data_IF_992994479390
#
_entry.id   IF_992994479390
#
_cell.length_a   1.000
_cell.length_b   1.000
_cell.length_c   1.000
_cell.angle_alpha   90.00
_cell.angle_beta   90.00
_cell.angle_gamma   90.00
#
_symmetry.space_group_name_H-M   'P 1'
#
loop_
_entity.id
_entity.type
_entity.pdbx_description
1 polymer ?
#
# COMPACT_ATOMS: atom_id res chain seq x y z
N UNK A 1 27.04 16.55 37.75
CA UNK A 1 25.44 17.02 38.69
C UNK A 1 25.81 18.58 37.80
N UNK A 2 24.25 19.01 37.94
CA UNK A 2 24.55 20.28 37.17
C UNK A 2 23.45 21.50 38.40
N UNK A 3 24.34 22.84 38.20
CA UNK A 3 23.66 24.00 39.18
C UNK A 3 22.11 24.35 38.79
N UNK A 4 21.25 24.38 39.99
CA UNK A 4 19.94 25.21 38.96
C UNK A 4 19.73 26.47 39.72
N UNK A 5 19.51 27.33 39.56
CA UNK A 5 18.64 28.25 39.61
C UNK A 5 17.28 28.72 40.23
N UNK A 6 16.77 28.93 41.32
CA UNK A 6 15.44 28.83 41.68
C UNK A 6 15.07 30.20 41.05
N UNK A 7 15.21 31.11 40.94
CA UNK A 7 14.99 32.51 40.98
C UNK A 7 14.79 32.52 39.28
N UNK A 8 15.64 31.88 38.64
CA UNK A 8 15.42 32.26 37.00
C UNK A 8 15.03 31.09 36.76
N UNK A 9 14.83 29.40 37.57
CA UNK A 9 14.73 28.41 36.56
C UNK A 9 15.13 28.09 35.20
N UNK A 10 16.47 28.11 35.39
CA UNK A 10 16.95 27.52 34.24
C UNK A 10 18.46 27.27 34.97
N UNK A 11 19.37 25.90 33.96
CA UNK A 11 20.37 25.23 34.63
C UNK A 11 21.62 26.58 34.07
N UNK A 12 22.83 26.01 35.03
CA UNK A 12 23.70 26.71 35.15
C UNK A 12 25.28 25.47 34.72
N UNK A 13 26.18 26.00 34.44
CA UNK A 13 27.69 25.16 34.37
C UNK A 13 27.29 24.51 35.99
N UNK A 14 28.26 23.43 36.13
CA UNK A 14 28.69 23.02 37.23
C UNK A 14 29.60 23.36 38.32
N UNK A 15 30.16 24.27 37.52
CA UNK A 15 31.23 24.81 38.04
C UNK A 15 30.41 26.47 38.82
N UNK A 16 29.18 27.41 38.34
CA UNK A 16 28.86 28.57 38.17
C UNK A 16 27.93 28.49 39.37
N UNK A 17 28.85 28.62 40.57
CA UNK A 17 28.07 29.00 41.62
C UNK A 17 26.87 30.31 42.36
N UNK A 18 26.34 31.20 41.15
CA UNK A 18 26.25 31.79 40.98
C UNK A 18 25.69 31.68 39.60
N UNK A 19 24.44 32.18 39.42
CA UNK A 19 23.52 32.75 38.50
C UNK A 19 24.33 33.52 37.50
N UNK A 20 24.75 33.57 36.04
CA UNK A 20 25.16 34.30 35.47
C UNK A 20 24.48 35.13 35.00
N UNK A 21 23.18 35.51 35.20
CA UNK A 21 21.56 35.95 34.79
C UNK A 21 21.29 36.74 35.44
N UNK A 22 21.15 36.39 36.55
CA UNK A 22 20.37 36.80 38.05
C UNK A 22 21.17 37.08 39.44
N UNK A 23 22.79 36.85 39.19
CA UNK A 23 23.45 36.70 40.23
C UNK A 23 23.05 35.80 42.14
N UNK A 24 22.02 35.09 41.69
CA UNK A 24 21.60 34.64 42.52
C UNK A 24 22.07 33.16 42.97
N UNK A 25 22.73 32.82 43.97
CA UNK A 25 23.21 31.45 44.07
C UNK A 25 22.94 30.34 43.75
N UNK A 26 23.45 29.58 43.08
CA UNK A 26 23.11 27.79 42.44
C UNK A 26 23.03 26.80 43.07
N UNK A 27 21.90 26.16 43.21
CA UNK A 27 21.78 24.79 44.08
C UNK A 27 22.30 23.74 43.04
N UNK A 28 23.52 22.91 43.94
CA UNK A 28 23.83 21.79 42.86
C UNK A 28 23.27 21.06 43.86
N UNK A 29 22.25 20.48 42.43
CA UNK A 29 20.98 19.69 42.00
C UNK A 29 21.72 18.58 41.46
N UNK A 30 21.07 17.14 42.10
CA UNK A 30 21.23 16.38 41.14
C UNK A 30 19.86 16.39 40.19
N UNK A 31 19.79 16.04 38.76
CA UNK A 31 19.18 16.23 37.89
C UNK A 31 17.92 15.36 38.23
N UNK A 32 17.88 14.51 39.14
CA UNK A 32 16.85 13.62 39.60
C UNK A 32 15.90 14.52 41.17
N UNK A 33 16.60 15.62 41.58
CA UNK A 33 15.69 16.12 42.89
C UNK A 33 15.04 17.13 42.34
N UNK A 34 14.47 17.22 41.45
CA UNK A 34 13.56 18.50 41.56
C UNK A 34 12.02 17.85 40.16
N UNK A 35 11.53 16.96 40.50
CA UNK A 35 10.21 16.90 41.24
C UNK A 35 9.81 17.00 42.50
N UNK A 36 9.23 17.60 42.89
CA UNK A 36 8.56 16.74 44.38
C UNK A 36 7.47 15.70 43.90
N UNK A 37 7.48 15.32 44.77
CA UNK A 37 6.53 13.37 44.64
C UNK A 37 5.44 13.83 43.68
N UNK A 38 5.02 13.82 42.35
CA UNK A 38 4.35 14.20 41.38
C UNK A 38 4.10 14.79 40.41
N UNK A 39 5.00 15.89 40.23
CA UNK A 39 5.21 16.73 39.37
C UNK A 39 5.71 16.29 38.10
N UNK A 40 4.78 16.86 36.69
CA UNK A 40 5.70 16.77 35.83
C UNK A 40 6.47 17.70 35.42
N UNK A 41 8.14 18.01 35.27
CA UNK A 41 8.90 18.96 34.71
C UNK A 41 9.02 19.41 33.90
N UNK A 42 8.57 18.90 32.50
CA UNK A 42 8.34 18.77 31.43
C UNK A 42 6.83 18.57 30.72
N UNK A 43 6.40 19.93 30.29
CA UNK A 43 5.46 18.97 28.78
C UNK A 43 5.66 17.76 28.73
N UNK A 44 4.59 16.73 28.40
CA UNK A 44 4.61 15.50 27.63
C UNK A 44 4.97 15.42 26.46
N UNK A 45 5.53 16.68 25.69
CA UNK A 45 6.01 16.33 24.59
C UNK A 45 7.98 16.29 24.56
N UNK A 46 7.81 16.56 25.43
CA UNK A 46 9.17 16.39 26.06
C UNK A 46 10.08 14.78 26.35
N UNK A 47 8.77 14.00 26.71
CA UNK A 47 8.80 13.03 27.15
C UNK A 47 9.03 11.56 26.06
N UNK A 48 9.69 10.00 25.87
CA UNK A 48 9.63 9.59 24.64
C UNK A 48 8.30 8.13 25.67
N UNK A 49 7.05 8.89 24.80
CA UNK A 49 6.15 7.79 25.20
C UNK A 49 5.84 6.53 24.83
N UNK A 50 5.40 5.60 25.48
CA UNK A 50 5.04 4.18 25.07
C UNK A 50 3.57 3.93 23.96
N UNK A 51 3.85 3.31 22.94
CA UNK A 51 2.61 3.48 21.82
C UNK A 51 1.07 3.58 22.48
N UNK A 52 1.07 3.07 23.62
CA UNK A 52 -0.26 3.14 24.25
C UNK A 52 -0.83 4.50 24.98
N UNK A 53 0.55 5.48 25.70
CA UNK A 53 0.33 6.22 25.84
C UNK A 53 0.57 7.40 25.27
N UNK A 54 1.29 7.43 23.79
CA UNK A 54 1.18 7.85 22.98
C UNK A 54 -0.44 8.13 22.59
N UNK A 55 -0.68 7.13 21.75
CA UNK A 55 -2.08 7.34 21.62
C UNK A 55 -3.09 7.61 22.37
N UNK A 56 -3.17 7.51 23.86
CA UNK A 56 -4.23 8.04 24.72
C UNK A 56 -3.87 9.47 25.01
N UNK A 57 -2.31 9.70 24.57
CA UNK A 57 -2.20 11.72 24.48
C UNK A 57 -2.43 12.27 23.08
N UNK A 58 -2.47 11.36 22.35
CA UNK A 58 -3.01 11.99 21.22
C UNK A 58 -4.68 12.35 20.76
N UNK A 59 -5.07 11.28 20.91
CA UNK A 59 -6.51 11.14 20.93
C UNK A 59 -7.26 11.62 22.07
N UNK A 60 -6.94 11.65 23.26
CA UNK A 60 -7.37 12.46 24.48
C UNK A 60 -7.59 13.73 24.74
N UNK A 61 -5.72 14.10 24.59
CA UNK A 61 -5.43 15.17 25.35
C UNK A 61 -5.40 16.30 23.76
N UNK A 62 -4.27 15.78 22.76
CA UNK A 62 -3.99 16.76 21.61
C UNK A 62 -4.92 16.39 20.39
N UNK A 63 -6.30 16.34 20.44
CA UNK A 63 -7.57 15.63 19.25
C UNK A 63 -7.37 16.85 18.28
N UNK A 64 -7.64 18.08 18.39
CA UNK A 64 -7.51 19.15 18.07
C UNK A 64 -6.30 20.37 17.96
N UNK A 65 -5.90 20.02 19.37
CA UNK A 65 -4.80 20.75 19.53
C UNK A 65 -3.52 20.67 18.70
N UNK A 66 -3.26 22.16 17.50
CA UNK A 66 -2.21 22.05 16.86
C UNK A 66 -1.20 22.78 17.94
N UNK A 67 -1.12 23.13 19.00
CA UNK A 67 -0.05 24.23 19.55
C UNK A 67 1.26 23.59 19.94
N UNK A 68 2.45 23.86 19.82
CA UNK A 68 3.46 23.32 20.24
C UNK A 68 4.10 22.16 19.16
N UNK A 69 4.86 21.24 19.40
CA UNK A 69 5.70 20.65 18.71
C UNK A 69 5.73 18.57 19.07
N UNK A 70 5.42 18.25 18.05
CA UNK A 70 5.93 17.11 18.08
C UNK A 70 7.19 16.26 17.81
N UNK A 71 7.18 15.64 18.66
CA UNK A 71 8.66 14.45 17.84
C UNK A 71 8.41 13.27 16.82
N UNK A 72 9.35 13.10 16.11
CA UNK A 72 9.40 12.27 15.15
C UNK A 72 8.95 11.09 15.58
N UNK A 73 9.10 10.71 16.72
CA UNK A 73 9.08 9.22 17.44
C UNK A 73 7.04 9.30 18.02
N UNK A 74 6.80 10.46 18.58
CA UNK A 74 5.31 10.82 18.59
C UNK A 74 4.58 10.65 17.47
N UNK A 75 4.58 10.79 16.13
CA UNK A 75 4.16 10.77 14.93
C UNK A 75 4.22 9.39 14.73
N UNK A 76 5.06 8.96 14.26
CA UNK A 76 5.27 7.51 13.63
C UNK A 76 4.67 6.21 14.88
N UNK A 77 4.52 6.69 15.95
CA UNK A 77 4.26 5.44 17.28
C UNK A 77 2.90 5.68 16.70
N UNK A 78 1.61 6.77 16.96
CA UNK A 78 0.82 7.10 16.36
C UNK A 78 0.28 6.54 15.34
N UNK A 79 0.98 6.79 14.36
CA UNK A 79 0.92 6.46 13.08
C UNK A 79 0.79 4.91 12.82
N UNK A 80 1.60 3.77 13.18
CA UNK A 80 2.10 2.87 13.26
C UNK A 80 0.74 1.94 14.37
N UNK A 81 0.50 2.33 15.20
CA UNK A 81 -0.87 2.13 16.37
C UNK A 81 -1.81 2.22 14.96
N UNK A 82 -2.54 3.49 14.66
CA UNK A 82 -3.38 3.49 13.99
C UNK A 82 -3.54 2.32 12.72
N UNK A 83 -2.20 2.30 12.18
CA UNK A 83 -2.12 1.25 10.59
C UNK A 83 -2.65 -0.21 11.66
N UNK A 84 -2.14 -0.48 12.54
CA UNK A 84 -2.17 -2.02 13.22
C UNK A 84 -3.48 -1.98 13.31
N UNK A 85 -4.03 -0.94 14.69
CA UNK A 85 -5.52 -1.34 14.34
C UNK A 85 -6.63 -1.26 13.27
N UNK A 86 -6.15 -1.11 12.47
CA UNK A 86 -7.28 -0.90 11.15
C UNK A 86 -7.35 -2.04 10.45
N UNK A 87 -5.91 -2.46 10.63
CA UNK A 87 -5.37 -3.42 9.55
C UNK A 87 -6.20 -4.60 10.55
N UNK A 88 -5.56 -4.61 12.01
CA UNK A 88 -6.05 -5.98 12.76
C UNK A 88 -7.95 -5.99 13.17
N UNK A 89 -8.20 -4.86 12.90
CA UNK A 89 -10.26 -4.85 12.23
C UNK A 89 -10.63 -5.91 11.17
N UNK A 90 -9.75 -4.82 9.99
CA UNK A 90 -10.17 -5.68 9.09
C UNK A 90 -9.91 -7.20 8.90
N UNK A 91 -8.63 -7.37 9.68
CA UNK A 91 -8.40 -9.38 9.54
C UNK A 91 -9.47 -9.96 10.52
N UNK A 92 -9.45 -9.54 11.10
CA UNK A 92 -11.06 -9.93 12.38
C UNK A 92 -12.60 -10.43 11.35
N UNK A 93 -12.64 -9.32 10.63
CA UNK A 93 -13.85 -9.42 10.45
C UNK A 93 -13.79 -10.25 8.79
N UNK A 94 -12.34 -10.25 8.36
CA UNK A 94 -12.01 -11.36 7.25
C UNK A 94 -12.46 -12.58 7.72
N UNK A 95 -11.80 -13.11 8.84
CA UNK A 95 -11.70 -14.21 9.63
C UNK A 95 -13.03 -15.01 9.80
N UNK A 96 -13.95 -13.92 10.47
CA UNK A 96 -15.33 -14.06 11.10
C UNK A 96 -16.19 -14.38 9.60
N UNK A 97 -15.93 -13.58 8.65
CA UNK A 97 -16.45 -13.90 7.51
C UNK A 97 -16.53 -15.31 7.00
N UNK A 98 -15.01 -15.74 7.09
CA UNK A 98 -14.77 -17.28 6.24
C UNK A 98 -14.79 -18.24 7.38
N UNK A 99 -15.27 -17.68 8.71
CA UNK A 99 -15.82 -18.58 9.47
C UNK A 99 -17.27 -19.09 9.76
N UNK A 100 -17.78 -18.53 9.43
CA UNK A 100 -19.22 -18.34 9.60
C UNK A 100 -20.20 -18.50 7.97
N UNK A 101 -19.18 -18.24 7.21
CA UNK A 101 -20.25 -18.11 5.56
C UNK A 101 -20.93 -17.11 4.95
N UNK A 102 -20.59 -15.50 5.75
CA UNK A 102 -21.99 -14.85 5.94
C UNK A 102 -21.77 -13.88 4.83
N UNK A 103 -20.77 -14.38 3.35
CA UNK A 103 -20.64 -13.35 2.74
C UNK A 103 -20.33 -12.24 2.23
N UNK A 104 -21.28 -10.91 2.24
CA UNK A 104 -20.14 -9.78 1.90
C UNK A 104 -20.83 -8.78 2.91
N UNK A 105 -21.57 -9.43 3.53
CA UNK A 105 -22.20 -8.24 4.46
C UNK A 105 -21.33 -7.87 5.95
N UNK A 106 -20.07 -9.14 6.26
CA UNK A 106 -19.50 -8.40 7.37
C UNK A 106 -18.39 -8.04 6.67
N UNK A 107 -17.84 -7.90 5.68
CA UNK A 107 -16.75 -6.97 4.86
C UNK A 107 -17.28 -5.91 4.51
N UNK A 108 -18.95 -5.89 4.27
CA UNK A 108 -18.72 -4.69 3.81
C UNK A 108 -19.50 -3.86 5.49
N UNK A 109 -20.08 -4.29 6.38
CA UNK A 109 -19.74 -3.51 8.26
C UNK A 109 -18.65 -3.38 8.13
N UNK A 110 -17.21 -4.14 7.81
CA UNK A 110 -15.92 -3.60 8.29
C UNK A 110 -15.70 -2.61 7.70
N UNK A 111 -15.77 -2.29 6.81
CA UNK A 111 -15.66 -1.49 5.81
C UNK A 111 -15.97 0.03 6.29
N UNK A 112 -17.39 0.06 6.54
CA UNK A 112 -18.22 1.04 7.15
C UNK A 112 -17.69 1.73 8.26
N UNK A 113 -17.10 0.94 9.17
CA UNK A 113 -16.63 1.00 10.66
C UNK A 113 -15.17 1.32 10.39
N UNK A 114 -14.67 1.34 9.35
CA UNK A 114 -13.00 1.70 9.32
C UNK A 114 -13.14 3.12 8.58
N UNK A 115 -14.41 3.35 7.82
CA UNK A 115 -14.71 4.62 7.03
C UNK A 115 -14.76 5.74 8.22
N UNK A 116 -15.67 5.56 9.05
CA UNK A 116 -15.93 6.69 10.42
C UNK A 116 -14.44 6.46 10.97
N UNK A 117 -14.11 5.49 11.48
CA UNK A 117 -12.89 5.46 12.56
C UNK A 117 -11.98 6.41 12.00
N UNK A 118 -11.46 6.39 10.26
CA UNK A 118 -10.67 7.05 9.43
C UNK A 118 -11.57 8.49 9.72
N UNK A 119 -12.18 8.54 9.62
CA UNK A 119 -13.06 10.18 9.65
C UNK A 119 -12.45 11.00 10.71
N UNK A 120 -13.24 10.10 12.10
CA UNK A 120 -12.37 10.47 13.31
C UNK A 120 -11.27 10.95 13.33
N UNK A 121 -10.32 9.86 12.87
CA UNK A 121 -9.01 10.36 13.32
C UNK A 121 -8.32 11.17 12.31
N UNK A 122 -8.87 11.88 11.30
CA UNK A 122 -8.48 12.84 10.61
C UNK A 122 -8.12 13.82 11.53
N UNK A 123 -8.98 14.29 12.27
CA UNK A 123 -9.01 15.63 13.08
C UNK A 123 -7.72 15.51 13.80
N UNK A 124 -7.15 14.35 14.61
CA UNK A 124 -5.35 14.37 15.72
C UNK A 124 -4.77 13.77 14.35
N UNK A 125 -4.62 13.34 13.52
CA UNK A 125 -3.88 13.10 12.63
C UNK A 125 -3.20 14.34 12.09
N UNK A 126 -3.86 15.50 11.24
CA UNK A 126 -3.97 16.81 10.87
C UNK A 126 -3.84 17.51 12.46
N UNK A 127 -4.01 17.39 13.70
CA UNK A 127 -3.06 18.06 14.34
C UNK A 127 -1.94 17.86 14.77
N UNK A 128 -1.68 16.40 14.78
CA UNK A 128 -0.31 16.25 14.82
C UNK A 128 0.62 16.04 13.59
N UNK A 129 -0.07 16.35 12.35
CA UNK A 129 0.72 16.68 11.58
C UNK A 129 1.62 17.89 11.54
N UNK A 130 0.53 19.06 11.94
CA UNK A 130 0.99 20.33 11.81
C UNK A 130 1.92 20.35 12.98
N UNK A 131 1.87 19.59 14.23
CA UNK A 131 3.06 20.01 15.72
C UNK A 131 4.31 19.38 15.17
N UNK A 132 3.70 18.50 13.99
CA UNK A 132 5.44 17.75 13.94
C UNK A 132 6.20 18.57 12.40
N UNK A 133 5.43 19.17 11.89
CA UNK A 133 5.51 20.02 10.99
C UNK A 133 6.24 21.46 11.66
N UNK A 134 5.68 21.78 12.84
CA UNK A 134 6.26 22.89 13.55
C UNK A 134 7.68 22.41 14.19
N UNK A 135 7.56 21.28 14.40
CA UNK A 135 9.21 21.09 15.17
C UNK A 135 10.31 21.12 14.11
N UNK A 136 9.77 21.26 12.84
CA UNK A 136 11.34 21.70 11.73
C UNK A 136 10.77 23.20 11.54
N UNK A 137 10.19 23.91 11.99
CA UNK A 137 10.28 25.34 11.84
C UNK A 137 9.26 25.64 11.04
N UNK A 138 8.54 24.74 10.05
CA UNK A 138 8.17 24.73 9.18
C UNK A 138 6.27 25.31 9.46
N UNK A 139 5.57 25.74 8.81
CA UNK A 139 4.29 26.35 8.84
C UNK A 139 3.05 25.28 8.50
N UNK A 140 1.79 25.21 9.17
CA UNK A 140 1.13 24.65 9.22
C UNK A 140 0.17 24.66 7.71
N UNK A 141 0.28 25.90 6.97
CA UNK A 141 0.24 25.73 5.76
C UNK A 141 0.99 25.18 4.98
N UNK A 142 1.84 24.36 5.24
CA UNK A 142 2.92 23.46 4.27
C UNK A 142 2.01 21.96 4.35
N UNK A 143 1.16 21.91 5.12
CA UNK A 143 0.17 20.52 5.23
C UNK A 143 -0.95 20.55 4.09
N UNK A 144 -1.15 21.86 3.52
CA UNK A 144 -1.71 22.05 2.02
C UNK A 144 -0.82 21.65 1.12
N UNK A 145 0.54 20.99 0.75
CA UNK A 145 0.66 20.62 0.02
C UNK A 145 0.30 18.70 -0.22
N UNK A 146 -0.48 18.20 0.67
CA UNK A 146 -1.37 17.32 0.59
C UNK A 146 -3.09 17.46 -0.17
N UNK A 147 -3.15 18.49 -0.51
CA UNK A 147 -3.95 18.58 -1.88
C UNK A 147 -3.68 19.13 -3.05
N UNK A 148 -2.27 18.75 -3.43
CA UNK A 148 -1.67 18.66 -4.79
C UNK A 148 -1.60 17.14 -4.32
N UNK A 149 -2.04 16.31 -5.60
CA UNK A 149 -2.25 14.67 -5.87
C UNK A 149 -1.06 13.73 -6.08
N UNK A 150 -0.57 13.27 -5.87
CA UNK A 150 0.42 12.66 -6.26
C UNK A 150 1.92 12.77 -5.41
N UNK A 151 2.26 14.12 -6.02
CA UNK A 151 3.58 14.62 -5.51
C UNK A 151 3.50 15.34 -4.00
N UNK A 152 2.45 16.28 -3.75
CA UNK A 152 2.18 16.74 -2.69
C UNK A 152 2.15 15.43 -1.43
N UNK A 153 1.55 14.78 -1.32
CA UNK A 153 1.55 13.70 -0.07
C UNK A 153 3.13 13.37 -0.47
N UNK A 154 3.83 13.04 -1.18
CA UNK A 154 5.46 12.41 -1.08
C UNK A 154 6.07 13.41 -0.57
N UNK A 155 6.14 15.11 -0.80
CA UNK A 155 7.15 15.82 -0.39
C UNK A 155 7.05 15.79 1.33
N UNK A 156 5.09 16.03 1.24
CA UNK A 156 4.78 16.34 3.17
C UNK A 156 5.46 14.92 3.57
N UNK A 157 5.31 13.60 3.05
CA UNK A 157 5.94 13.00 3.70
C UNK A 157 7.45 12.59 4.21
N UNK A 158 8.03 12.98 3.23
CA UNK A 158 9.82 13.46 3.81
C UNK A 158 10.00 14.88 4.94
N UNK A 159 9.17 15.71 4.86
CA UNK A 159 9.46 16.84 5.33
C UNK A 159 9.26 16.26 6.73
N UNK A 160 8.01 15.36 7.00
CA UNK A 160 7.32 14.79 8.35
C UNK A 160 8.60 13.56 9.17
N UNK A 161 9.44 13.39 8.20
CA UNK A 161 10.97 12.48 8.68
C UNK A 161 12.23 13.08 8.68
N UNK A 162 12.08 14.56 8.36
CA UNK A 162 13.15 15.45 8.86
C UNK A 162 13.29 15.52 10.32
N UNK A 163 14.95 15.48 10.56
CA UNK A 163 14.54 15.76 12.51
C UNK A 163 14.23 17.49 12.89
N UNK A 164 13.79 17.28 13.96
CA UNK A 164 13.46 18.47 14.38
C UNK A 164 14.77 19.26 14.37
N UNK A 165 14.19 20.63 15.02
CA UNK A 165 14.82 21.84 14.96
C UNK A 165 15.85 21.67 16.27
N UNK A 166 17.21 21.65 16.80
CA UNK A 166 17.63 21.42 17.95
C UNK A 166 17.22 22.66 19.05
N UNK A 167 17.46 24.17 18.08
CA UNK A 167 17.25 25.13 19.14
C UNK A 167 15.53 25.58 19.41
N UNK A 168 15.39 26.18 20.25
CA UNK A 168 13.92 26.79 20.23
C UNK A 168 13.85 27.25 19.03
N UNK A 169 12.05 27.78 19.15
CA UNK A 169 11.28 28.32 17.78
C UNK A 169 10.53 28.53 17.89
N UNK A 170 9.51 29.63 16.69
CA UNK A 170 8.38 30.25 16.91
C UNK A 170 7.16 29.19 17.89
N UNK A 171 7.39 28.36 17.81
CA UNK A 171 6.00 26.89 18.05
C UNK A 171 6.21 26.48 19.65
N UNK A 172 7.75 26.58 20.12
CA UNK A 172 8.14 26.10 21.53
C UNK A 172 9.28 25.75 21.87
N UNK A 173 9.69 25.44 23.21
CA UNK A 173 11.71 25.12 23.04
C UNK A 173 11.92 23.60 22.36
N UNK A 174 13.09 23.55 22.50
CA UNK A 174 13.81 22.34 21.85
C UNK A 174 13.16 20.96 22.35
N UNK A 175 12.95 19.95 21.90
CA UNK A 175 12.28 18.51 22.92
C UNK A 175 13.07 18.20 23.20
N UNK A 176 13.57 17.66 24.57
CA UNK A 176 14.16 17.31 24.87
C UNK A 176 14.85 15.83 25.07
N UNK A 177 13.86 14.78 24.27
CA UNK A 177 13.92 13.44 24.29
C UNK A 177 13.78 12.61 25.51
N UNK A 178 13.59 13.02 26.90
CA UNK A 178 13.50 12.49 28.00
C UNK A 178 13.24 10.72 28.26
N UNK A 179 14.06 10.03 28.12
CA UNK A 179 13.45 8.85 28.28
C UNK A 179 12.98 7.86 29.64
N UNK A 180 11.69 7.55 29.87
CA UNK A 180 10.66 6.99 30.92
C UNK A 180 11.22 5.74 30.91
N UNK A 181 12.11 5.58 31.94
CA UNK A 181 12.10 4.40 32.83
C UNK A 181 11.22 3.98 33.91
N UNK A 182 11.66 3.06 34.54
CA UNK A 182 10.10 2.28 35.55
C UNK A 182 9.92 3.35 36.48
N UNK A 183 10.84 3.75 37.08
CA UNK A 183 10.87 4.43 38.03
C UNK A 183 9.89 5.98 37.99
N UNK A 184 10.19 6.90 36.59
CA UNK A 184 9.37 7.50 36.03
C UNK A 184 8.24 7.37 36.25
N UNK A 185 7.90 6.27 34.88
CA UNK A 185 6.66 5.60 34.99
C UNK A 185 5.97 5.85 35.78
N UNK A 186 6.36 5.67 37.05
CA UNK A 186 5.85 5.32 38.31
C UNK A 186 5.17 6.18 38.64
N UNK A 187 5.94 7.04 38.77
CA UNK A 187 5.99 8.56 39.92
C UNK A 187 4.84 9.11 38.62
N UNK A 188 4.46 9.40 37.57
CA UNK A 188 4.18 9.91 35.92
C UNK A 188 2.66 9.15 36.16
N UNK A 189 2.57 7.76 36.47
CA UNK A 189 1.46 6.72 36.68
C UNK A 189 1.37 6.59 34.67
N UNK A 190 2.19 6.47 34.11
CA UNK A 190 2.26 5.78 32.94
C UNK A 190 3.48 4.58 31.84
N UNK A 191 3.18 4.14 31.35
CA UNK A 191 4.21 2.87 31.10
C UNK A 191 5.49 3.48 30.51
N UNK A 192 6.26 2.72 30.86
CA UNK A 192 8.06 3.08 30.64
C UNK A 192 8.11 3.06 28.93
N UNK A 193 8.88 3.73 28.56
CA UNK A 193 9.28 4.32 27.38
C UNK A 193 9.62 2.93 26.42
N UNK A 194 8.64 2.39 25.26
CA UNK A 194 8.66 1.37 24.07
C UNK A 194 10.07 0.90 23.88
N UNK A 195 10.66 -0.24 24.26
CA UNK A 195 12.07 -0.88 23.30
C UNK A 195 12.30 -0.86 22.18
N UNK A 196 13.30 -1.02 21.33
CA UNK A 196 13.28 -0.97 20.25
C UNK A 196 13.33 -2.41 19.65
N UNK A 197 13.12 -3.40 20.40
CA UNK A 197 12.42 -4.87 20.10
C UNK A 197 10.92 -5.04 19.46
N UNK A 198 10.29 -3.84 20.58
CA UNK A 198 8.64 -3.68 20.33
C UNK A 198 8.40 -2.95 19.44
N UNK A 199 9.13 -1.97 19.16
CA UNK A 199 9.15 -1.53 17.19
C UNK A 199 8.96 -2.06 16.27
N UNK A 200 10.41 -2.69 16.48
CA UNK A 200 10.56 -4.10 15.52
C UNK A 200 9.74 -4.89 15.48
N UNK A 201 9.24 -5.53 15.98
CA UNK A 201 7.91 -6.83 16.48
C UNK A 201 6.60 -6.05 15.60
N UNK A 202 6.24 -4.68 15.85
CA UNK A 202 4.90 -4.35 15.20
C UNK A 202 5.40 -3.70 13.87
N UNK A 203 6.55 -3.49 13.46
CA UNK A 203 6.70 -3.12 11.89
C UNK A 203 6.20 -4.40 11.25
N UNK A 204 6.95 -5.42 11.84
CA UNK A 204 7.42 -6.94 11.07
C UNK A 204 5.64 -7.38 11.12
N UNK A 205 4.84 -7.05 12.32
CA UNK A 205 3.47 -8.03 12.14
C UNK A 205 2.71 -7.06 11.24
N UNK A 206 3.07 -5.61 11.19
CA UNK A 206 2.36 -4.89 10.04
C UNK A 206 2.78 -5.03 8.64
N UNK A 207 4.05 -5.53 8.28
CA UNK A 207 4.68 -5.97 6.99
C UNK A 207 3.79 -7.36 6.88
N UNK A 208 4.25 -8.46 7.40
CA UNK A 208 2.97 -9.61 7.24
C UNK A 208 1.78 -8.97 6.73
N UNK A 209 0.89 -8.59 7.59
CA UNK A 209 -0.42 -8.59 7.18
C UNK A 209 -0.52 -7.70 6.04
N UNK A 210 0.26 -6.62 5.74
CA UNK A 210 0.44 -6.58 4.53
C UNK A 210 0.76 -7.38 3.09
N UNK A 211 1.48 -7.88 3.52
CA UNK A 211 2.35 -9.05 2.70
C UNK A 211 1.14 -9.67 2.46
N UNK A 212 0.44 -10.62 3.55
CA UNK A 212 -0.90 -11.56 3.76
C UNK A 212 -1.81 -10.74 2.68
N UNK A 213 -2.38 -9.81 3.20
CA UNK A 213 -3.89 -9.44 2.26
C UNK A 213 -3.44 -8.89 1.07
N UNK A 214 -2.11 -8.75 0.63
CA UNK A 214 -1.76 -8.37 -0.47
C UNK A 214 -1.56 -9.52 -1.31
N UNK A 215 -1.46 -10.57 -1.14
CA UNK A 215 -1.33 -11.78 -1.23
C UNK A 215 -2.97 -12.96 -1.48
N UNK A 216 -3.88 -11.91 -0.80
CA UNK A 216 -5.08 -12.72 -0.91
C UNK A 216 -5.77 -11.49 -1.43
N UNK A 217 -5.38 -10.89 -1.99
CA UNK A 217 -6.35 -9.77 -3.27
C UNK A 217 -5.95 -10.36 -4.39
N UNK A 218 -4.64 -10.85 -4.57
CA UNK A 218 -4.68 -11.19 -6.03
C UNK A 218 -5.02 -13.00 -5.75
N UNK A 219 -5.78 -13.43 -4.76
CA UNK A 219 -5.95 -15.00 -4.71
C UNK A 219 -7.53 -14.73 -5.35
N UNK A 220 -8.24 -13.86 -4.49
CA UNK A 220 -9.63 -13.44 -5.11
C UNK A 220 -9.90 -12.08 -5.97
N UNK A 221 -8.97 -11.53 -6.80
CA UNK A 221 -8.95 -11.68 -7.74
C UNK A 221 -9.53 -12.87 -9.03
N UNK A 222 -10.93 -12.59 -10.19
CA UNK A 222 -11.14 -13.35 -10.83
C UNK A 222 -9.89 -14.25 -11.46
N UNK A 223 -10.04 -15.32 -11.47
CA UNK A 223 -8.70 -16.11 -12.24
C UNK A 223 -8.16 -15.81 -13.53
N UNK A 224 -8.56 -14.43 -13.99
CA UNK A 224 -8.82 -13.82 -15.38
C UNK A 224 -8.23 -12.52 -15.59
N UNK A 225 -8.51 -12.15 -14.21
CA UNK A 225 -7.59 -10.66 -13.69
C UNK A 225 -6.77 -10.52 -13.02
N UNK A 226 -5.60 -11.04 -13.53
CA UNK A 226 -3.87 -10.80 -12.17
C UNK A 226 -3.45 -9.26 -13.02
N UNK A 227 -3.40 -8.51 -11.93
CA UNK A 227 -2.60 -7.07 -12.07
C UNK A 227 -1.34 -7.41 -12.66
N UNK A 228 -1.05 -6.89 -13.89
CA UNK A 228 -1.61 -5.50 -14.63
C UNK A 228 -2.59 -5.83 -15.24
N UNK A 229 -3.52 -6.64 -15.31
CA UNK A 229 -4.53 -6.68 -16.61
C UNK A 229 -5.88 -5.94 -16.43
N UNK A 230 -5.84 -5.06 -15.44
CA UNK A 230 -6.82 -4.29 -15.54
C UNK A 230 -6.92 -2.97 -15.87
N UNK A 231 -6.27 -1.59 -14.94
CA UNK A 231 -6.04 -0.24 -15.07
C UNK A 231 -4.80 -0.62 -15.96
N UNK A 232 -3.82 -1.26 -16.06
CA UNK A 232 -2.56 -0.86 -17.05
C UNK A 232 -2.63 -1.45 -18.16
N UNK A 233 -3.67 -2.08 -18.73
CA UNK A 233 -4.36 -2.73 -20.03
C UNK A 233 -5.02 -1.43 -20.64
N UNK A 234 -5.87 -0.99 -20.00
CA UNK A 234 -6.68 -0.45 -20.05
C UNK A 234 -6.36 0.92 -20.62
N UNK A 235 -5.31 1.62 -19.79
CA UNK A 235 -4.26 3.13 -20.00
C UNK A 235 -3.70 2.49 -21.73
N UNK A 236 -2.92 1.46 -21.70
CA UNK A 236 -2.40 1.52 -22.93
C UNK A 236 -3.18 0.94 -24.13
N UNK A 237 -4.59 0.12 -24.06
CA UNK A 237 -5.00 -0.10 -25.22
C UNK A 237 -6.69 0.55 -25.53
N UNK A 238 -6.95 0.66 -23.97
CA UNK A 238 -8.68 1.44 -24.09
C UNK A 238 -9.58 0.39 -22.92
N UNK A 239 -10.63 0.86 -22.48
CA UNK A 239 -11.36 0.24 -21.61
C UNK A 239 -12.37 -0.66 -22.84
N UNK A 240 -12.65 -2.27 -22.08
CA UNK A 240 -13.13 -3.33 -22.94
C UNK A 240 -12.09 -4.14 -24.01
N UNK A 241 -10.91 -3.38 -24.02
CA UNK A 241 -10.08 -3.87 -24.93
C UNK A 241 -9.68 -5.38 -24.91
N UNK A 242 -9.02 -5.49 -23.64
CA UNK A 242 -8.72 -7.32 -23.13
C UNK A 242 -9.92 -8.45 -23.24
N UNK A 243 -10.91 -7.68 -23.24
CA UNK A 243 -12.67 -8.51 -22.88
C UNK A 243 -12.42 -9.24 -24.36
N UNK A 244 -12.49 -8.14 -24.85
CA UNK A 244 -12.84 -8.15 -26.85
C UNK A 244 -11.59 -8.74 -27.44
N UNK A 245 -10.52 -8.62 -27.03
CA UNK A 245 -9.51 -9.82 -27.41
C UNK A 245 -9.35 -11.53 -26.95
N UNK A 246 -9.86 -11.36 -25.57
CA UNK A 246 -10.52 -12.38 -25.07
C UNK A 246 -11.35 -13.54 -26.22
N UNK A 247 -12.60 -12.51 -25.83
CA UNK A 247 -13.76 -12.89 -26.55
C UNK A 247 -13.48 -13.42 -28.50
N UNK A 248 -12.40 -12.69 -28.88
CA UNK A 248 -12.27 -13.09 -30.28
C UNK A 248 -11.18 -14.01 -30.17
N UNK A 249 -10.43 -14.63 -29.37
CA UNK A 249 -10.07 -15.94 -29.27
C UNK A 249 -10.79 -17.28 -29.04
N UNK A 250 -11.76 -16.89 -28.21
CA UNK A 250 -12.25 -18.17 -27.47
C UNK A 250 -13.40 -18.28 -28.67
N UNK A 251 -13.90 -17.31 -29.23
CA UNK A 251 -14.88 -17.53 -30.43
C UNK A 251 -14.08 -18.13 -31.80
N UNK A 252 -12.61 -18.12 -32.04
CA UNK A 252 -12.13 -18.86 -32.83
C UNK A 252 -11.59 -20.27 -32.75
N UNK A 253 -11.46 -20.69 -31.52
CA UNK A 253 -11.97 -21.89 -31.13
C UNK A 253 -13.01 -22.78 -30.89
N UNK A 254 -13.53 -22.00 -31.00
CA UNK A 254 -15.14 -22.44 -31.17
C UNK A 254 -15.52 -22.96 -32.50
N UNK A 255 -15.41 -21.74 -33.26
CA UNK A 255 -15.53 -21.94 -35.00
C UNK A 255 -14.81 -23.16 -35.16
N UNK A 256 -13.62 -23.60 -35.16
CA UNK A 256 -12.68 -24.18 -35.35
C UNK A 256 -13.39 -25.90 -34.57
N UNK A 257 -13.76 -25.80 -33.51
CA UNK A 257 -14.47 -26.85 -32.91
C UNK A 257 -15.79 -26.96 -33.89
N UNK A 258 -16.52 -26.54 -33.45
CA UNK A 258 -17.93 -27.01 -34.83
C UNK A 258 -17.30 -26.97 -36.07
N UNK A 259 -16.09 -26.96 -36.68
CA UNK A 259 -15.93 -27.09 -38.15
C UNK A 259 -16.50 -26.09 -39.00
N UNK A 260 -16.66 -24.74 -38.49
CA UNK A 260 -16.98 -23.71 -38.49
C UNK A 260 -16.03 -22.61 -39.62
N UNK A 261 -14.84 -23.25 -40.16
CA UNK A 261 -13.93 -22.70 -40.83
C UNK A 261 -13.81 -21.53 -41.37
N UNK A 262 -15.21 -21.42 -42.29
CA UNK A 262 -15.19 -19.86 -42.74
C UNK A 262 -15.32 -18.58 -42.03
N UNK A 263 -16.18 -19.06 -40.55
CA UNK A 263 -16.07 -18.28 -39.32
C UNK A 263 -14.70 -17.90 -39.12
N UNK A 264 -13.95 -19.15 -38.42
CA UNK A 264 -12.67 -19.65 -37.86
C UNK A 264 -12.08 -18.52 -38.58
N UNK A 265 -11.98 -17.92 -39.78
CA UNK A 265 -10.87 -17.67 -40.69
C UNK A 265 -11.38 -15.56 -40.69
N UNK A 266 -12.83 -15.73 -39.90
CA UNK A 266 -12.65 -14.24 -39.77
C UNK A 266 -11.60 -13.74 -38.63
N UNK A 267 -11.27 -14.16 -37.65
CA UNK A 267 -10.91 -13.88 -36.22
C UNK A 267 -9.18 -14.45 -36.76
N UNK A 268 -9.07 -14.36 -37.66
CA UNK A 268 -7.17 -14.50 -38.51
C UNK A 268 -7.12 -12.96 -38.75
N UNK A 269 -5.42 -12.56 -39.21
CA UNK A 269 -5.86 -11.54 -39.37
C UNK A 269 -5.89 -11.07 -40.95
N UNK A 270 -5.94 -9.92 -41.58
CA UNK A 270 -6.64 -10.16 -43.05
C UNK A 270 -5.35 -10.00 -43.89
N UNK A 271 -4.07 -10.33 -43.62
CA UNK A 271 -2.77 -10.37 -44.59
C UNK A 271 -2.68 -11.81 -44.49
N UNK A 272 -3.27 -12.88 -43.26
CA UNK A 272 -3.00 -14.10 -43.90
C UNK A 272 -4.42 -14.72 -44.35
N UNK A 273 -5.75 -14.40 -43.72
CA UNK A 273 -7.07 -14.63 -44.27
C UNK A 273 -7.27 -14.22 -45.75
N UNK A 274 -6.25 -13.56 -46.25
CA UNK A 274 -6.39 -13.38 -47.90
C UNK A 274 -5.73 -14.01 -49.01
N UNK A 275 -5.03 -14.72 -48.15
CA UNK A 275 -3.62 -15.27 -49.03
C UNK A 275 -4.96 -17.09 -49.52
N UNK A 276 -5.05 -17.46 -50.25
CA UNK A 276 -5.86 -18.42 -51.14
C UNK A 276 -4.88 -19.86 -50.87
N UNK A 277 -3.36 -19.73 -50.61
CA UNK A 277 -2.73 -21.20 -50.46
C UNK A 277 -2.49 -21.14 -49.19
N UNK A 278 -2.79 -20.50 -48.38
CA UNK A 278 -1.98 -20.43 -46.79
C UNK A 278 -3.75 -20.63 -45.89
N UNK A 279 -4.53 -20.16 -46.97
CA UNK A 279 -6.00 -21.03 -46.95
C UNK A 279 -6.37 -22.22 -46.51
N UNK A 280 -5.69 -22.88 -47.77
CA UNK A 280 -5.88 -24.31 -47.71
C UNK A 280 -4.83 -24.90 -47.60
N UNK A 281 -3.74 -24.43 -47.18
CA UNK A 281 -2.71 -25.57 -45.85
C UNK A 281 -3.49 -25.49 -44.85
N UNK A 282 -3.95 -24.26 -44.39
CA UNK A 282 -4.43 -24.45 -42.92
C UNK A 282 -5.54 -25.12 -42.28
N UNK A 283 -6.46 -25.52 -43.94
CA UNK A 283 -7.92 -26.10 -44.23
C UNK A 283 -7.65 -27.76 -43.25
N UNK A 284 -6.37 -27.96 -44.69
CA UNK A 284 -5.90 -29.06 -44.43
C UNK A 284 -5.60 -29.60 -43.29
N UNK A 285 -4.61 -29.06 -42.43
CA UNK A 285 -4.22 -28.89 -41.29
C UNK A 285 -5.16 -29.20 -40.22
N UNK A 286 -6.34 -28.14 -40.51
CA UNK A 286 -7.61 -28.51 -39.25
C UNK A 286 -8.30 -29.68 -39.27
N UNK A 287 -8.62 -29.94 -40.77
CA UNK A 287 -9.67 -31.62 -40.84
C UNK A 287 -8.95 -32.54 -39.86
N UNK A 288 -8.17 -32.64 -39.83
CA UNK A 288 -7.02 -33.45 -38.86
C UNK A 288 -6.89 -33.12 -37.65
N UNK A 289 -7.45 -31.86 -37.05
CA UNK A 289 -6.74 -31.24 -35.73
C UNK A 289 -8.20 -32.25 -33.96
N UNK A 290 -7.39 -32.29 -33.47
CA UNK A 290 -8.12 -32.71 -32.49
C UNK A 290 -8.67 -31.37 -32.19
N UNK A 291 -9.83 -31.82 -30.98
CA UNK A 291 -10.74 -30.50 -30.49
C UNK A 291 -9.62 -29.77 -29.47
N UNK A 292 -9.77 -28.36 -29.44
CA UNK A 292 -8.68 -27.66 -28.63
C UNK A 292 -10.17 -27.02 -27.51
N UNK A 293 -9.88 -26.69 -25.94
CA UNK A 293 -10.72 -26.49 -25.21
C UNK A 293 -9.89 -25.23 -24.47
N UNK A 294 -9.79 -24.00 -24.56
CA UNK A 294 -9.40 -23.24 -23.77
C UNK A 294 -9.48 -22.95 -22.30
N UNK A 295 -8.79 -23.24 -21.18
CA UNK A 295 -8.90 -23.62 -19.90
C UNK A 295 -8.30 -22.03 -19.65
N UNK A 296 -7.74 -21.29 -19.65
CA UNK A 296 -7.18 -19.95 -19.89
C UNK A 296 -6.56 -19.34 -20.51
N UNK A 297 -6.88 -17.56 -20.35
CA UNK A 297 -6.45 -17.07 -20.92
C UNK A 297 -5.87 -15.64 -20.29
N UNK A 298 -4.56 -15.64 -19.90
CA UNK A 298 -4.02 -14.30 -19.16
C UNK A 298 -3.35 -13.62 -20.13
N UNK A 299 -3.48 -12.05 -19.69
CA UNK A 299 -2.61 -11.43 -19.98
C UNK A 299 -1.69 -11.16 -19.97
N UNK A 300 -0.31 -11.15 -20.93
CA UNK A 300 1.78 -11.41 -20.46
C UNK A 300 1.69 -9.72 -21.13
N UNK A 301 1.31 -9.76 -22.03
CA UNK A 301 1.66 -8.12 -22.90
C UNK A 301 1.19 -7.44 -23.61
N UNK A 302 0.99 -6.46 -22.99
CA UNK A 302 0.28 -5.47 -23.80
C UNK A 302 1.20 -4.16 -24.28
N UNK A 303 1.00 -3.81 -25.94
CA UNK A 303 1.88 -2.85 -26.52
C UNK A 303 0.80 -2.13 -27.59
N UNK A 304 1.10 -1.12 -27.80
CA UNK A 304 0.51 0.43 -28.48
C UNK A 304 1.80 0.65 -29.64
N UNK A 305 1.85 1.13 -30.35
CA UNK A 305 2.75 1.14 -31.43
C UNK A 305 1.95 1.89 -32.53
N UNK A 306 2.19 3.15 -32.66
CA UNK A 306 1.07 4.01 -33.87
C UNK A 306 -0.35 3.58 -33.40
N UNK A 307 -1.18 3.54 -33.92
CA UNK A 307 -2.49 3.06 -34.16
C UNK A 307 -2.57 1.62 -33.67
N UNK A 308 -1.51 0.69 -34.17
CA UNK A 308 -1.79 -0.71 -33.71
C UNK A 308 -1.45 -0.99 -32.14
N UNK A 309 -2.50 -1.73 -31.59
CA UNK A 309 -3.00 -2.04 -30.33
C UNK A 309 -2.40 -4.22 -30.85
N UNK A 310 -1.83 -4.31 -29.81
CA UNK A 310 -1.54 -5.58 -29.76
C UNK A 310 -1.43 -5.99 -28.27
N UNK A 311 -2.07 -7.84 -27.79
CA UNK A 311 -1.94 -8.14 -26.87
C UNK A 311 -1.80 -9.75 -27.13
N UNK A 312 -0.82 -10.14 -26.11
CA UNK A 312 -0.39 -11.14 -26.03
C UNK A 312 -0.82 -12.17 -24.97
N UNK A 313 -1.50 -13.23 -25.44
CA UNK A 313 -2.02 -13.98 -23.68
C UNK A 313 -1.30 -15.42 -23.85
N UNK A 314 -0.96 -15.81 -22.57
CA UNK A 314 -0.61 -17.07 -22.14
C UNK A 314 -1.91 -17.34 -22.20
N UNK A 315 -1.86 -18.92 -23.06
CA UNK A 315 -2.90 -19.60 -23.41
C UNK A 315 -2.44 -20.95 -22.45
N UNK A 316 -3.39 -21.26 -21.53
CA UNK A 316 -4.05 -22.77 -21.18
C UNK A 316 -4.89 -23.94 -22.34
N UNK A 317 -4.19 -24.80 -23.26
CA UNK A 317 -5.51 -25.43 -23.78
C UNK A 317 -5.17 -27.01 -23.40
N UNK A 318 -6.36 -27.27 -23.83
CA UNK A 318 -6.21 -28.86 -23.85
C UNK A 318 -7.01 -29.17 -24.68
N UNK A 319 -6.00 -30.45 -25.86
CA UNK A 319 -6.27 -31.25 -26.65
C UNK A 319 -7.15 -32.20 -26.38
N UNK A 320 -8.47 -32.84 -27.45
CA UNK A 320 -9.59 -33.94 -26.50
C UNK A 320 -9.04 -35.11 -27.89
N UNK A 321 -8.70 -35.84 -27.65
CA UNK A 321 -8.94 -36.94 -28.64
C UNK A 321 -9.96 -37.83 -28.85
N UNK A 322 -10.80 -38.26 -29.52
CA UNK A 322 -12.14 -39.13 -29.50
C UNK A 322 -11.14 -40.38 -30.08
N UNK A 323 -10.57 -41.20 -29.07
CA UNK A 323 -10.03 -42.46 -29.41
C UNK A 323 -11.92 -43.58 -28.82
N UNK A 324 -11.18 -44.63 -29.46
CA UNK A 324 -12.54 -45.73 -28.83
C UNK A 324 -12.37 -45.67 -26.72
N UNK A 325 -13.41 -44.93 -26.66
CA UNK A 325 -13.66 -45.75 -25.55
C UNK A 325 -12.88 -44.72 -23.79
N UNK A 326 -11.75 -44.16 -24.18
CA UNK A 326 -11.20 -42.86 -23.72
C UNK A 326 -10.42 -41.96 -24.18
N UNK A 327 -11.16 -40.37 -23.51
CA UNK A 327 -10.91 -39.58 -23.49
C UNK A 327 -9.40 -39.11 -22.69
N UNK A 328 -8.47 -39.17 -23.71
CA UNK A 328 -7.03 -38.79 -23.67
C UNK A 328 -7.07 -36.75 -23.86
N UNK A 329 -7.02 -36.08 -22.58
CA UNK A 329 -7.04 -34.69 -22.06
C UNK A 329 -5.22 -34.54 -22.35
N UNK A 330 -4.68 -33.68 -23.15
CA UNK A 330 -3.50 -33.49 -23.36
C UNK A 330 -2.86 -32.15 -22.88
N UNK A 331 -2.85 -31.19 -21.93
CA UNK A 331 -2.31 -30.06 -21.67
C UNK A 331 -1.15 -29.39 -22.67
N UNK A 332 -1.45 -28.04 -22.99
CA UNK A 332 -0.46 -27.47 -23.96
C UNK A 332 -0.28 -25.50 -23.71
N UNK A 333 0.48 -25.78 -23.18
CA UNK A 333 0.61 -24.11 -23.12
C UNK A 333 0.92 -23.48 -24.95
N UNK A 334 0.86 -22.20 -24.96
CA UNK A 334 0.65 -21.37 -25.59
C UNK A 334 0.68 -19.61 -25.72
N UNK A 335 1.83 -18.97 -26.56
CA UNK A 335 1.70 -17.80 -26.68
C UNK A 335 0.19 -17.51 -27.74
N UNK A 336 -0.37 -16.74 -27.71
CA UNK A 336 -1.51 -16.09 -28.61
C UNK A 336 -1.53 -14.61 -28.74
N UNK A 337 -0.48 -14.10 -30.14
CA UNK A 337 -0.69 -12.72 -29.86
C UNK A 337 -2.42 -12.36 -31.18
N UNK A 338 -2.88 -11.25 -30.73
CA UNK A 338 -3.78 -10.76 -31.08
C UNK A 338 -3.60 -8.94 -31.78
N UNK A 339 -3.92 -8.49 -32.14
CA UNK A 339 -3.91 -7.24 -32.72
C UNK A 339 -5.57 -6.65 -33.05
N UNK A 340 -5.57 -5.60 -32.69
CA UNK A 340 -6.81 -4.45 -33.21
C UNK A 340 -6.92 -4.53 -34.64
N UNK A 341 -7.21 -4.78 -35.54
CA UNK A 341 -7.71 -3.89 -36.97
C UNK A 341 -8.86 -3.36 -37.72
N UNK A 342 -9.02 -2.36 -37.40
CA UNK A 342 -10.22 -1.85 -37.52
C UNK A 342 -11.23 -1.54 -36.65
N UNK A 343 -10.93 -1.67 -35.67
CA UNK A 343 -11.82 -1.81 -34.05
C UNK A 343 -12.02 -3.64 -33.59
N UNK A 344 -11.83 -4.57 -34.75
CA UNK A 344 -11.77 -5.71 -34.78
C UNK A 344 -10.58 -6.54 -34.15
N UNK A 345 -10.65 -7.26 -33.02
CA UNK A 345 -9.16 -7.71 -32.86
C UNK A 345 -9.23 -8.82 -33.43
N UNK A 346 -8.32 -9.26 -34.19
CA UNK A 346 -7.98 -10.66 -34.75
C UNK A 346 -6.09 -11.11 -34.38
N UNK A 347 -6.75 -12.54 -34.79
CA UNK A 347 -5.41 -13.20 -33.96
C UNK A 347 -4.00 -13.25 -35.44
N UNK A 348 -3.17 -12.66 -34.53
CA UNK A 348 -1.68 -12.58 -35.38
C UNK A 348 -1.10 -13.76 -35.80
N UNK A 349 -1.06 -14.79 -34.61
CA UNK A 349 -0.48 -15.83 -34.74
C UNK A 349 -0.07 -16.71 -32.99
N UNK A 350 -0.06 -18.00 -33.24
CA UNK A 350 0.61 -19.09 -32.14
C UNK A 350 1.85 -19.13 -31.88
N UNK A 351 2.12 -18.56 -30.87
CA UNK A 351 3.87 -19.31 -30.80
C UNK A 351 4.14 -20.47 -29.28
N UNK A 352 5.10 -21.07 -29.33
CA UNK A 352 5.53 -21.51 -28.62
C UNK A 352 6.15 -20.89 -27.18
N UNK A 353 6.80 -20.33 -27.88
CA UNK A 353 7.54 -19.13 -26.83
C UNK A 353 7.01 -17.67 -26.54
N UNK A 354 7.87 -16.87 -25.73
CA UNK A 354 6.82 -15.11 -25.69
C UNK A 354 7.96 -14.86 -27.31
N UNK A 355 6.66 -13.66 -27.81
CA UNK A 355 6.73 -13.50 -29.56
C UNK A 355 7.95 -11.83 -28.83
N UNK A 356 9.03 -11.65 -29.78
CA UNK A 356 9.56 -10.95 -30.28
C UNK A 356 8.84 -9.43 -30.90
N UNK A 357 8.70 -7.98 -30.26
CA UNK A 357 8.40 -7.38 -30.93
C UNK A 357 8.57 -6.85 -32.65
N UNK A 358 9.67 -7.46 -32.71
CA UNK A 358 10.20 -6.97 -33.97
C UNK A 358 10.30 -7.93 -35.22
N UNK A 359 9.55 -8.90 -35.05
CA UNK A 359 9.29 -10.14 -36.14
C UNK A 359 7.87 -10.55 -36.49
#
# INVERSE_FOLDING_TARGET
>A
MKRYCDACRHYCDEAAMFCPTCGQYTVATEVERIAPEGDVIYPFAHYQMSYKDTFLYVMGKKFMDTDGRASRREFFQFLLLWHIAIVGLLAVFYGLTAIFHTGPYLIGLAGLIVAILSLVSLMPLAALSVRRLHDTGKSSATLLLFLIPFVGPLILLGLLCVKGQPQDNQYGSALQHIVIDKRLASIMKVSPTSSALTTRVLVGLLVIVICVFGASLRAMGPANEVFPDGWLTNSIVGEGSAEAARASVQNYFDAVNNKDYDKAFTYIISQASTNPVEKQKWLESMKQAPKVDVVSLGVTRVSRTGDLKRIVFDASLQTTKAGAGVVESTPMKRYISVIEENGVWRIEGFYKTMPDDDK
#
